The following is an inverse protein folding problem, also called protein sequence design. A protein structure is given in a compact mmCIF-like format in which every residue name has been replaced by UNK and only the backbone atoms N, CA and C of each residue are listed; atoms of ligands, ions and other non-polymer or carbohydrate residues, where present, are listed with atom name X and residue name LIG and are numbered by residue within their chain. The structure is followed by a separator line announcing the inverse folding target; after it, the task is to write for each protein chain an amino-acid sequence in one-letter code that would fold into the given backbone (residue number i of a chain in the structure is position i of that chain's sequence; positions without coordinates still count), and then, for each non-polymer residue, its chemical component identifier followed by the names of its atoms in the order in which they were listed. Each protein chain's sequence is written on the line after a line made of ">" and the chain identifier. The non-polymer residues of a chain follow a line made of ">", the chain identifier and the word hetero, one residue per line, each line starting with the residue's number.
data_IF_249398706379
#
_entry.id   IF_249398706379
#
_cell.length_a   1.000
_cell.length_b   1.000
_cell.length_c   1.000
_cell.angle_alpha   90.00
_cell.angle_beta   90.00
_cell.angle_gamma   90.00
#
_symmetry.space_group_name_H-M   'P 1'
#
loop_
_entity.id
_entity.type
_entity.pdbx_description
1 polymer ?
#
# COMPACT_ATOMS: atom_id res chain seq x y z
N UNK A 1 -11.08 -66.85 1.90
CA UNK A 1 -11.44 -65.93 1.13
C UNK A 1 -10.88 -64.57 1.54
N UNK A 2 -10.30 -63.85 0.56
CA UNK A 2 -9.66 -62.48 0.19
C UNK A 2 -10.72 -61.60 0.56
N UNK A 3 -10.84 -60.79 1.58
CA UNK A 3 -11.69 -59.72 1.49
C UNK A 3 -10.79 -58.58 0.70
N UNK A 4 -11.72 -58.40 -0.36
CA UNK A 4 -11.52 -57.50 -1.33
C UNK A 4 -11.66 -55.82 -0.55
N UNK A 5 -10.78 -55.25 0.10
CA UNK A 5 -11.14 -53.89 0.13
C UNK A 5 -12.04 -53.33 -0.54
N UNK A 6 -13.16 -52.84 -0.23
CA UNK A 6 -14.48 -51.89 -0.90
C UNK A 6 -13.92 -50.60 -0.64
N UNK A 7 -13.79 -49.87 -1.89
CA UNK A 7 -13.04 -48.49 -2.63
C UNK A 7 -14.06 -47.28 -1.86
N UNK A 8 -13.43 -46.65 -1.03
CA UNK A 8 -14.53 -45.71 0.08
C UNK A 8 -14.74 -44.61 -0.72
N UNK A 9 -16.45 -44.41 -0.51
CA UNK A 9 -16.84 -43.83 -1.69
C UNK A 9 -17.55 -42.32 -0.69
N UNK A 10 -17.01 -40.90 -1.16
CA UNK A 10 -17.16 -39.53 -0.96
C UNK A 10 -18.50 -39.40 -0.16
N UNK A 11 -19.22 -39.94 -1.39
CA UNK A 11 -21.40 -39.45 -1.10
C UNK A 11 -21.26 -40.61 0.14
N UNK A 12 -21.22 -41.71 0.26
CA UNK A 12 -21.82 -41.96 1.71
C UNK A 12 -21.39 -41.20 2.82
N UNK A 13 -20.35 -40.61 3.24
CA UNK A 13 -20.38 -39.62 4.44
C UNK A 13 -21.74 -38.49 4.50
N UNK A 14 -21.50 -38.44 5.24
CA UNK A 14 -22.52 -37.23 6.15
C UNK A 14 -22.09 -36.22 5.08
N UNK A 15 -22.84 -34.82 4.98
CA UNK A 15 -22.68 -33.64 4.34
C UNK A 15 -21.84 -32.88 4.82
N UNK A 16 -21.96 -32.50 6.64
CA UNK A 16 -21.03 -31.73 7.13
C UNK A 16 -19.65 -32.52 7.47
N UNK A 17 -19.51 -34.37 7.10
CA UNK A 17 -17.93 -34.20 6.97
C UNK A 17 -17.21 -34.05 5.43
N UNK A 18 -18.34 -33.92 4.72
CA UNK A 18 -17.62 -33.77 3.10
C UNK A 18 -17.53 -32.25 3.17
N UNK A 19 -18.29 -31.56 3.74
CA UNK A 19 -18.31 -30.26 3.95
C UNK A 19 -16.43 -29.69 4.44
N UNK A 20 -16.21 -30.32 6.08
CA UNK A 20 -15.20 -30.22 6.87
C UNK A 20 -13.56 -30.54 5.73
N UNK A 21 -13.86 -31.77 4.71
CA UNK A 21 -12.81 -32.25 3.78
C UNK A 21 -13.00 -31.33 3.08
N UNK A 22 -13.99 -30.52 2.06
CA UNK A 22 -13.45 -29.70 1.30
C UNK A 22 -12.74 -28.11 1.84
N UNK A 23 -13.47 -27.88 3.25
CA UNK A 23 -12.50 -27.08 3.82
C UNK A 23 -11.20 -26.86 3.69
N UNK A 24 -10.94 -28.49 4.72
CA UNK A 24 -9.36 -28.72 4.65
C UNK A 24 -8.49 -29.11 3.45
N UNK A 25 -8.99 -29.20 2.17
CA UNK A 25 -8.51 -29.18 0.92
C UNK A 25 -8.53 -27.96 0.10
N UNK A 26 -9.31 -26.97 0.28
CA UNK A 26 -9.88 -26.35 -0.43
C UNK A 26 -9.24 -24.75 0.08
N UNK A 27 -9.66 -24.86 1.41
CA UNK A 27 -9.80 -23.16 2.37
C UNK A 27 -8.45 -22.98 2.99
N UNK A 28 -8.07 -24.46 3.49
CA UNK A 28 -6.31 -24.23 4.03
C UNK A 28 -5.38 -23.34 2.99
N UNK A 29 -5.74 -22.10 3.23
CA UNK A 29 -4.60 -21.19 2.48
C UNK A 29 -3.41 -20.92 3.78
N UNK A 30 -1.87 -20.94 3.50
CA UNK A 30 -1.44 -20.72 4.46
C UNK A 30 -2.12 -19.14 5.32
N UNK A 31 -1.95 -19.58 6.66
CA UNK A 31 -2.48 -18.26 7.74
C UNK A 31 -1.34 -17.42 7.83
N UNK A 32 -0.69 -16.68 6.65
CA UNK A 32 0.32 -14.97 6.71
C UNK A 32 -0.86 -14.82 7.82
N UNK A 33 -0.77 -14.96 8.97
CA UNK A 33 -1.21 -13.98 9.96
C UNK A 33 -0.39 -12.88 9.68
N UNK A 34 -0.88 -11.91 8.99
CA UNK A 34 -0.80 -10.24 9.55
C UNK A 34 -1.27 -10.18 11.26
N UNK A 35 -0.08 -10.11 11.85
CA UNK A 35 -0.33 -9.73 12.85
C UNK A 35 -1.19 -8.56 12.89
N UNK A 36 -2.34 -8.34 14.25
CA UNK A 36 -3.15 -7.14 13.83
C UNK A 36 -1.95 -6.61 14.42
N UNK A 37 -1.65 -5.32 14.06
CA UNK A 37 -0.22 -4.45 13.55
C UNK A 37 -0.95 -2.80 13.62
N UNK A 38 -0.88 -2.51 14.83
CA UNK A 38 -1.14 -0.51 14.49
C UNK A 38 -0.77 -0.25 13.32
N UNK A 39 -1.29 0.75 12.26
CA UNK A 39 -0.80 1.33 11.29
C UNK A 39 0.92 1.78 11.53
N UNK A 40 1.83 2.09 12.68
CA UNK A 40 3.04 2.61 12.47
C UNK A 40 3.53 0.76 12.93
N UNK A 41 2.99 -0.47 13.62
CA UNK A 41 3.87 -1.68 13.29
C UNK A 41 3.99 -2.03 12.51
N UNK A 42 3.16 -1.77 10.63
CA UNK A 42 3.29 -2.18 9.89
C UNK A 42 4.04 -1.65 9.00
N UNK A 43 4.22 -0.19 9.34
CA UNK A 43 5.51 0.65 8.85
C UNK A 43 6.88 0.34 9.35
N UNK A 44 6.60 -0.30 10.41
CA UNK A 44 8.10 -0.99 11.40
C UNK A 44 8.29 -2.22 10.99
N UNK A 45 7.59 -3.27 10.67
CA UNK A 45 7.83 -4.44 9.66
C UNK A 45 8.56 -4.38 8.95
N UNK A 46 9.06 -3.40 8.12
CA UNK A 46 9.63 -3.81 6.88
C UNK A 46 11.45 -3.45 6.93
N UNK A 47 11.65 -3.91 8.46
CA UNK A 47 13.13 -4.09 8.73
C UNK A 47 13.46 -5.74 7.30
N UNK A 48 13.15 -6.37 7.44
CA UNK A 48 13.37 -7.45 6.49
C UNK A 48 12.91 -6.80 4.89
N UNK A 49 13.92 -6.57 4.02
CA UNK A 49 13.55 -6.30 2.61
C UNK A 49 12.56 -7.17 1.92
N UNK A 50 11.49 -7.04 1.88
CA UNK A 50 10.11 -7.95 1.04
C UNK A 50 10.96 -8.24 -0.31
N UNK A 51 11.47 -9.54 -0.45
CA UNK A 51 11.96 -10.09 -1.80
C UNK A 51 11.02 -10.00 -2.91
N UNK A 52 10.15 -9.10 -3.11
CA UNK A 52 9.26 -9.01 -4.14
C UNK A 52 7.46 -9.04 -3.24
N UNK A 53 6.79 -9.27 -4.28
CA UNK A 53 5.27 -9.56 -4.08
C UNK A 53 5.22 -10.74 -3.31
N UNK A 54 4.50 -10.74 -1.69
CA UNK A 54 4.03 -11.85 -1.15
C UNK A 54 3.07 -12.24 -1.90
N UNK A 55 3.44 -13.22 -2.64
CA UNK A 55 2.71 -14.85 -3.63
C UNK A 55 2.88 -15.49 -2.56
N UNK A 56 0.98 -16.11 -1.89
CA UNK A 56 0.67 -17.34 -0.56
C UNK A 56 0.62 -18.19 -1.21
N UNK A 57 2.36 -19.63 -0.99
CA UNK A 57 2.17 -20.51 -1.37
C UNK A 57 0.88 -21.72 -0.61
N UNK A 58 0.26 -22.04 -1.16
CA UNK A 58 -0.60 -22.79 -0.92
C UNK A 58 -1.04 -24.31 -1.72
N UNK A 59 -1.33 -25.29 -0.83
CA UNK A 59 -1.50 -26.69 -1.17
C UNK A 59 -2.48 -27.20 -1.61
N UNK A 60 -3.15 -26.23 -2.22
CA UNK A 60 -4.94 -26.29 -2.90
C UNK A 60 -5.24 -27.55 -3.65
N UNK A 61 -5.65 -28.31 -3.26
CA UNK A 61 -5.69 -29.97 -4.01
C UNK A 61 -7.00 -29.32 -4.59
N UNK A 62 -6.56 -29.28 -6.09
CA UNK A 62 -8.58 -29.17 -6.81
C UNK A 62 -8.67 -29.96 -7.71
N UNK A 63 -7.69 -31.26 -7.60
CA UNK A 63 -8.21 -32.58 -8.05
C UNK A 63 -9.55 -33.23 -7.44
N UNK A 64 -10.41 -32.71 -6.21
CA UNK A 64 -11.34 -32.91 -5.68
C UNK A 64 -12.60 -32.23 -6.29
N UNK A 65 -12.23 -31.11 -7.42
CA UNK A 65 -13.35 -31.14 -8.16
C UNK A 65 -13.75 -30.85 -9.19
N UNK A 66 -12.85 -32.07 -9.54
CA UNK A 66 -12.79 -32.98 -10.84
C UNK A 66 -13.50 -34.07 -11.01
N UNK A 67 -13.77 -34.61 -9.60
CA UNK A 67 -14.44 -36.15 -9.35
C UNK A 67 -15.38 -36.52 -10.04
N UNK A 68 -16.62 -35.86 -9.94
CA UNK A 68 -17.88 -35.79 -10.37
C UNK A 68 -19.06 -34.27 -10.09
N UNK A 69 -20.30 -34.51 -10.83
CA UNK A 69 -20.67 -33.29 -10.68
C UNK A 69 -21.29 -32.76 -9.35
N UNK A 70 -21.86 -33.52 -8.68
CA UNK A 70 -22.25 -33.08 -7.22
C UNK A 70 -20.77 -32.93 -6.41
N UNK A 71 -20.14 -33.72 -5.64
CA UNK A 71 -18.67 -33.50 -5.59
C UNK A 71 -17.90 -32.05 -5.82
N UNK A 72 -17.88 -31.88 -6.91
CA UNK A 72 -17.87 -30.39 -7.78
C UNK A 72 -18.85 -29.41 -7.22
N UNK A 73 -20.26 -29.24 -7.12
CA UNK A 73 -20.71 -28.58 -6.59
C UNK A 73 -21.13 -28.45 -5.56
N UNK A 74 -20.66 -29.46 -4.06
CA UNK A 74 -20.51 -29.05 -3.34
C UNK A 74 -19.14 -28.81 -2.77
N UNK A 75 -18.05 -28.74 -3.18
CA UNK A 75 -16.39 -28.45 -2.81
C UNK A 75 -16.40 -27.11 -3.23
N UNK A 76 -16.89 -26.72 -4.50
CA UNK A 76 -16.90 -25.33 -5.24
C UNK A 76 -17.49 -24.29 -4.57
N UNK A 77 -18.66 -24.58 -3.89
CA UNK A 77 -19.36 -23.83 -3.11
C UNK A 77 -18.85 -23.77 -1.84
N UNK A 78 -18.07 -24.60 -1.22
CA UNK A 78 -17.69 -24.46 0.13
C UNK A 78 -16.29 -23.97 -0.26
N UNK A 79 -15.58 -24.02 -1.29
CA UNK A 79 -14.38 -23.09 -1.56
C UNK A 79 -14.76 -21.66 -1.11
N UNK A 80 -15.90 -20.79 -2.13
CA UNK A 80 -15.89 -19.91 -2.63
C UNK A 80 -16.28 -19.49 -1.66
N UNK A 81 -17.39 -19.77 -0.75
CA UNK A 81 -18.41 -19.56 0.20
C UNK A 81 -17.28 -18.81 1.57
N UNK A 82 -16.27 -19.70 2.05
CA UNK A 82 -15.45 -19.59 2.73
C UNK A 82 -14.04 -18.87 2.57
N UNK A 83 -13.27 -18.92 1.29
CA UNK A 83 -12.61 -18.28 1.18
C UNK A 83 -12.41 -16.83 0.33
N UNK A 84 -13.86 -16.50 0.30
CA UNK A 84 -14.62 -15.47 -0.38
C UNK A 84 -13.32 -14.44 -1.76
N UNK A 85 -13.17 -15.01 -2.64
CA UNK A 85 -12.15 -14.67 -2.97
C UNK A 85 -12.75 -13.55 -4.24
N UNK A 86 -11.37 -12.54 -3.99
CA UNK A 86 -11.90 -11.01 -5.07
C UNK A 86 -10.53 -10.73 -5.96
N UNK A 87 -10.94 -10.07 -6.90
CA UNK A 87 -10.17 -9.69 -7.93
C UNK A 87 -10.01 -8.38 -7.74
N UNK A 88 -9.06 -8.08 -8.25
CA UNK A 88 -8.09 -6.73 -8.22
C UNK A 88 -7.40 -6.65 -9.52
N UNK A 89 -8.31 -5.21 -10.04
CA UNK A 89 -7.32 -4.81 -11.22
C UNK A 89 -6.74 -3.23 -11.33
N UNK A 90 -5.70 -3.14 -11.32
CA UNK A 90 -5.29 -2.08 -11.32
C UNK A 90 -4.09 -1.65 -12.59
N UNK A 91 -4.83 -0.15 -12.54
CA UNK A 91 -3.93 0.73 -13.89
C UNK A 91 -2.78 1.30 -12.91
N UNK A 92 -1.60 1.35 -13.03
CA UNK A 92 -0.67 2.39 -12.35
C UNK A 92 0.78 2.39 -12.04
N UNK A 93 1.78 3.40 -12.05
CA UNK A 93 2.68 2.64 -12.56
C UNK A 93 3.30 2.48 -10.89
N UNK A 94 2.63 3.22 -10.01
CA UNK A 94 3.39 3.06 -8.63
C UNK A 94 3.19 1.49 -7.71
N UNK A 95 1.84 0.86 -8.51
CA UNK A 95 1.34 -0.21 -7.44
C UNK A 95 2.05 -1.13 -7.32
N UNK A 96 3.28 -2.19 -7.84
CA UNK A 96 3.49 -2.93 -7.89
C UNK A 96 4.49 -3.07 -6.44
N UNK A 97 5.32 -1.23 -6.49
CA UNK A 97 5.86 -1.12 -5.06
C UNK A 97 5.13 -0.98 -4.06
N UNK A 98 3.91 -0.36 -4.28
CA UNK A 98 2.85 -0.63 -3.07
C UNK A 98 2.57 -1.89 -3.20
N UNK A 99 2.36 -2.57 -3.72
CA UNK A 99 2.52 -4.94 -3.08
C UNK A 99 3.04 -4.91 -2.64
N UNK A 100 4.37 -4.78 -2.86
CA UNK A 100 6.23 -4.98 -2.31
C UNK A 100 5.67 -4.96 -0.61
N UNK A 101 5.67 -3.66 -0.81
CA UNK A 101 5.47 -3.09 0.74
C UNK A 101 4.19 -3.52 1.45
N UNK A 102 2.86 -3.52 0.64
CA UNK A 102 1.69 -3.92 1.84
C UNK A 102 1.84 -5.01 1.83
N UNK A 103 2.87 -6.47 1.61
CA UNK A 103 3.05 -7.95 1.54
C UNK A 103 1.26 -8.53 1.90
N UNK A 104 0.49 -7.99 0.97
CA UNK A 104 -0.93 -8.33 1.00
C UNK A 104 -0.81 -9.46 0.16
N UNK A 105 -1.15 -10.74 1.02
CA UNK A 105 -1.15 -11.84 0.57
C UNK A 105 -1.97 -12.13 -0.69
N UNK A 106 -0.92 -12.76 -1.88
CA UNK A 106 -1.90 -12.53 -3.42
C UNK A 106 -1.91 -13.96 -3.32
N UNK A 107 -2.23 -14.57 -3.82
CA UNK A 107 -2.94 -16.46 -4.66
C UNK A 107 -2.41 -16.30 -5.74
N UNK A 108 -2.71 -15.38 -6.57
CA UNK A 108 -2.15 -15.63 -7.84
C UNK A 108 -2.38 -13.90 -8.39
N UNK A 109 -1.26 -14.04 -9.30
CA UNK A 109 -0.96 -12.45 -10.31
C UNK A 109 -0.75 -13.25 -12.05
N UNK A 110 -1.19 -14.38 -11.66
CA UNK A 110 -1.29 -15.24 -13.45
C UNK A 110 -2.59 -14.69 -14.06
N UNK A 111 -2.57 -13.55 -14.77
CA UNK A 111 -3.94 -13.26 -15.79
C UNK A 111 -4.84 -14.26 -16.46
N UNK A 112 -4.10 -15.35 -16.78
CA UNK A 112 -5.25 -16.23 -17.55
C UNK A 112 -5.81 -17.13 -16.08
N UNK A 113 -5.42 -17.71 -14.89
CA UNK A 113 -5.94 -18.16 -14.22
C UNK A 113 -7.11 -16.86 -13.59
N UNK A 114 -6.67 -15.34 -13.15
CA UNK A 114 -7.49 -14.42 -12.73
C UNK A 114 -8.90 -15.10 -14.02
N UNK A 115 -8.75 -14.48 -14.71
CA UNK A 115 -9.60 -14.24 -16.29
C UNK A 115 -10.46 -16.09 -15.94
N UNK A 116 -10.19 -17.11 -15.70
CA UNK A 116 -10.78 -18.47 -15.87
C UNK A 116 -11.82 -18.45 -14.66
N UNK A 117 -11.02 -18.31 -13.41
CA UNK A 117 -11.93 -18.27 -12.21
C UNK A 117 -13.30 -17.62 -12.03
N UNK A 118 -14.52 -18.14 -11.76
CA UNK A 118 -15.56 -17.40 -11.80
C UNK A 118 -16.06 -17.36 -10.57
N UNK A 119 -15.79 -18.08 -9.21
CA UNK A 119 -16.03 -17.67 -8.15
C UNK A 119 -15.97 -16.06 -7.17
N UNK A 120 -15.73 -15.09 -7.68
CA UNK A 120 -15.59 -14.19 -7.79
C UNK A 120 -16.79 -13.27 -6.73
N UNK A 121 -15.83 -13.20 -5.52
CA UNK A 121 -16.89 -12.52 -4.38
C UNK A 121 -17.46 -11.05 -4.65
N UNK A 122 -16.38 -10.35 -5.62
CA UNK A 122 -16.03 -8.88 -5.60
C UNK A 122 -14.64 -8.64 -6.55
N UNK A 123 -14.86 -7.49 -7.61
CA UNK A 123 -13.95 -7.50 -8.35
C UNK A 123 -13.90 -6.05 -8.20
N UNK A 124 -13.10 -5.55 -7.31
CA UNK A 124 -12.13 -4.31 -7.73
C UNK A 124 -11.29 -3.61 -9.25
N UNK A 125 -12.21 -2.51 -9.54
CA UNK A 125 -11.07 -2.25 -10.77
C UNK A 125 -10.42 -0.99 -10.19
N UNK A 126 -9.72 -0.48 -10.46
CA UNK A 126 -8.93 0.86 -10.04
C UNK A 126 -8.18 1.73 -11.32
N UNK A 127 -8.40 2.76 -11.68
CA UNK A 127 -7.73 3.24 -12.72
C UNK A 127 -6.91 4.39 -11.89
N UNK A 128 -5.57 4.45 -11.40
CA UNK A 128 -4.94 5.67 -10.89
C UNK A 128 -4.43 6.55 -11.80
N UNK A 129 -4.81 7.44 -11.90
CA UNK A 129 -4.21 8.29 -12.97
C UNK A 129 -2.55 8.66 -11.98
N UNK A 130 -1.45 8.87 -12.38
CA UNK A 130 -0.17 9.64 -11.95
C UNK A 130 -0.55 10.63 -13.60
N UNK A 131 -0.58 11.80 -12.96
CA UNK A 131 -0.22 12.85 -13.33
C UNK A 131 0.50 13.14 -15.24
N UNK A 132 1.45 12.15 -14.90
CA UNK A 132 2.95 12.03 -15.98
C UNK A 132 1.40 11.13 -17.43
N UNK A 133 0.86 12.02 -18.17
CA UNK A 133 0.03 11.17 -19.37
C UNK A 133 0.53 10.90 -20.40
N UNK A 134 1.91 11.03 -20.41
CA UNK A 134 2.80 10.07 -21.67
C UNK A 134 3.61 8.87 -22.23
N UNK A 135 3.20 8.34 -20.30
CA UNK A 135 3.92 7.04 -20.54
C UNK A 135 2.77 6.10 -20.83
N UNK A 136 2.91 5.62 -22.44
CA UNK A 136 2.34 4.75 -23.46
C UNK A 136 1.84 3.46 -22.74
N UNK A 137 2.17 2.68 -21.86
CA UNK A 137 2.16 1.88 -20.96
C UNK A 137 2.17 1.35 -19.63
N UNK A 138 1.17 1.58 -18.65
CA UNK A 138 1.66 1.70 -17.35
C UNK A 138 0.95 -0.18 -17.57
N UNK A 139 1.63 -0.52 -15.97
CA UNK A 139 1.49 -1.86 -15.95
C UNK A 139 0.56 -2.28 -15.37
N UNK A 140 -0.34 -2.83 -16.13
CA UNK A 140 -1.86 -3.75 -15.75
C UNK A 140 -2.13 -4.79 -14.38
N UNK A 141 -2.05 -4.75 -13.53
CA UNK A 141 -2.07 -5.86 -12.75
C UNK A 141 -3.41 -5.89 -12.67
N UNK A 142 -3.53 -7.57 -12.68
CA UNK A 142 -4.44 -8.50 -12.30
C UNK A 142 -4.54 -9.67 -11.48
N UNK A 143 -4.65 -9.27 -10.41
CA UNK A 143 -4.63 -10.68 -9.17
C UNK A 143 -5.49 -10.73 -8.24
N UNK A 144 -5.55 -11.70 -7.52
CA UNK A 144 -6.88 -12.86 -6.84
C UNK A 144 -5.94 -12.32 -5.11
N UNK A 145 -6.89 -12.13 -4.32
CA UNK A 145 -6.84 -11.86 -2.93
C UNK A 145 -7.93 -12.71 -2.07
N UNK A 146 -7.89 -13.02 -0.95
CA UNK A 146 -8.81 -13.42 -0.47
C UNK A 146 -9.42 -12.73 0.62
N UNK A 147 -11.38 -12.93 0.60
CA UNK A 147 -11.85 -11.83 1.34
C UNK A 147 -10.95 -11.55 3.05
N UNK A 148 -10.70 -12.43 3.42
CA UNK A 148 -9.84 -12.20 4.83
C UNK A 148 -9.06 -10.97 4.77
N UNK A 149 -8.11 -11.34 3.81
CA UNK A 149 -6.87 -10.41 2.99
C UNK A 149 -7.40 -9.11 2.66
N UNK A 150 -8.68 -9.03 2.75
CA UNK A 150 -9.80 -7.64 2.25
C UNK A 150 -9.12 -6.27 2.99
N UNK A 151 -9.32 -6.33 4.15
CA UNK A 151 -9.13 -5.32 4.97
C UNK A 151 -7.56 -4.72 4.92
N UNK A 152 -6.76 -5.90 4.92
CA UNK A 152 -4.88 -5.49 4.92
C UNK A 152 -5.01 -4.33 4.10
N UNK A 153 -5.16 -5.18 2.55
CA UNK A 153 -5.65 -4.24 1.38
C UNK A 153 -5.98 -3.41 1.26
N UNK A 154 -7.57 -2.79 2.14
CA UNK A 154 -7.96 -1.46 1.63
C UNK A 154 -6.94 -0.64 2.97
N UNK A 155 -6.97 -0.87 4.06
CA UNK A 155 -5.73 0.01 4.62
C UNK A 155 -4.61 0.42 4.26
N UNK A 156 -3.83 -0.33 3.68
CA UNK A 156 -2.97 -0.08 2.66
C UNK A 156 -3.35 0.36 1.37
N UNK A 157 -4.48 0.72 1.05
CA UNK A 157 -4.85 1.47 -0.39
C UNK A 157 -4.76 2.94 -0.03
N UNK A 158 -5.11 3.08 1.22
CA UNK A 158 -4.89 4.36 1.76
C UNK A 158 -4.30 5.44 1.79
N UNK A 159 -2.74 4.27 1.58
CA UNK A 159 -1.31 5.35 1.71
C UNK A 159 -0.97 5.07 0.61
N UNK A 160 -1.32 4.97 -0.41
CA UNK A 160 -1.12 5.19 -2.22
C UNK A 160 -1.30 6.59 -2.31
N UNK A 161 -0.35 7.09 -2.89
CA UNK A 161 -0.65 8.83 -2.63
C UNK A 161 -2.03 9.00 -2.93
N UNK A 162 -2.00 10.72 -2.31
CA UNK A 162 -3.92 10.85 -2.75
C UNK A 162 -3.67 11.44 -4.29
N UNK A 163 -2.23 12.12 -4.70
CA UNK A 163 -2.21 12.08 -6.23
C UNK A 163 -2.78 11.37 -7.23
N UNK A 164 -2.55 10.04 -7.01
CA UNK A 164 -2.77 8.93 -8.08
C UNK A 164 -4.34 8.69 -7.51
N UNK A 165 -4.89 9.08 -6.02
CA UNK A 165 -6.59 8.94 -5.43
C UNK A 165 -7.30 9.95 -6.38
N UNK A 166 -6.81 11.54 -6.09
CA UNK A 166 -7.68 12.22 -6.53
C UNK A 166 -8.27 12.44 -7.76
N UNK A 167 -7.57 11.52 -9.06
CA UNK A 167 -7.98 11.46 -10.42
C UNK A 167 -8.53 9.94 -10.71
N UNK A 168 -8.75 9.05 -9.62
CA UNK A 168 -8.45 7.28 -9.93
C UNK A 168 -10.08 7.42 -9.78
N UNK A 169 -10.44 7.10 -10.67
CA UNK A 169 -11.68 5.98 -10.84
C UNK A 169 -11.67 4.44 -10.37
N UNK A 170 -12.81 4.45 -9.02
CA UNK A 170 -12.73 3.16 -7.99
C UNK A 170 -13.61 2.84 -8.37
N UNK A 171 -14.38 1.30 -9.15
CA UNK A 171 -15.40 0.47 -9.37
C UNK A 171 -15.10 -0.66 -8.49
N UNK A 172 -16.11 -1.28 -7.84
CA UNK A 172 -16.14 -2.15 -6.98
C UNK A 172 -17.64 -2.97 -7.41
N UNK A 173 -17.42 -4.45 -8.10
CA UNK A 173 -18.49 -4.89 -8.87
C UNK A 173 -18.79 -6.29 -7.99
N UNK A 174 -19.98 -6.63 -7.03
CA UNK A 174 -20.17 -7.77 -6.41
C UNK A 174 -20.85 -8.67 -7.24
N UNK A 175 -20.11 -9.89 -7.55
CA UNK A 175 -20.78 -11.18 -8.18
C UNK A 175 -20.93 -10.91 -9.65
N UNK A 176 -19.58 -10.17 -10.01
CA UNK A 176 -19.11 -9.49 -11.40
C UNK A 176 -19.58 -10.83 -12.81
N UNK A 177 -19.77 -11.83 -12.47
CA UNK A 177 -19.82 -13.05 -13.28
C UNK A 177 -21.78 -13.77 -12.97
N UNK A 178 -22.24 -13.07 -12.17
CA UNK A 178 -23.47 -13.80 -12.65
C UNK A 178 -24.59 -14.26 -13.75
N UNK A 179 -23.81 -13.33 -14.57
CA UNK A 179 -24.66 -12.71 -15.74
C UNK A 179 -24.97 -13.91 -16.96
N UNK A 180 -23.93 -14.92 -16.58
CA UNK A 180 -23.62 -16.32 -18.00
C UNK A 180 -23.31 -17.59 -16.77
N UNK A 181 -23.68 -17.88 -15.89
CA UNK A 181 -23.33 -19.06 -14.89
C UNK A 181 -23.88 -20.49 -15.71
N UNK A 182 -23.04 -21.09 -15.82
CA UNK A 182 -23.05 -22.26 -16.19
C UNK A 182 -23.48 -23.27 -15.23
N UNK A 183 -24.52 -24.22 -15.73
CA UNK A 183 -25.52 -25.35 -15.39
C UNK A 183 -25.10 -26.10 -14.25
N UNK A 184 -23.54 -25.91 -13.97
CA UNK A 184 -22.77 -26.82 -13.13
C UNK A 184 -22.36 -25.61 -11.70
N UNK A 185 -22.88 -24.16 -12.04
CA UNK A 185 -22.95 -23.25 -10.70
C UNK A 185 -23.88 -22.99 -10.20
N UNK A 186 -23.76 -22.92 -8.80
CA UNK A 186 -25.39 -22.97 -8.05
C UNK A 186 -25.07 -21.56 -8.09
N UNK A 187 -26.15 -20.30 -8.12
CA UNK A 187 -25.94 -19.22 -7.94
C UNK A 187 -25.79 -19.30 -6.62
N UNK A 188 -24.73 -17.99 -6.33
CA UNK A 188 -23.71 -17.80 -5.29
C UNK A 188 -25.13 -16.91 -4.36
N UNK A 189 -25.92 -16.45 -4.75
CA UNK A 189 -27.23 -15.60 -4.60
C UNK A 189 -27.46 -15.67 -3.21
N UNK A 190 -28.08 -16.95 -2.76
CA UNK A 190 -28.46 -17.16 -1.25
C UNK A 190 -27.43 -17.22 -0.35
N UNK A 191 -26.47 -16.94 -0.35
CA UNK A 191 -25.05 -17.36 0.77
C UNK A 191 -24.37 -15.98 0.47
N UNK A 192 -24.84 -14.96 -0.79
CA UNK A 192 -23.72 -13.72 -0.80
C UNK A 192 -24.99 -12.93 -0.03
N UNK A 193 -25.47 -13.42 1.25
CA UNK A 193 -25.71 -12.23 2.31
C UNK A 193 -25.66 -11.06 2.34
N UNK A 194 -26.34 -10.30 2.74
CA UNK A 194 -26.23 -9.00 2.87
C UNK A 194 -24.86 -8.53 4.01
N UNK A 195 -24.91 -9.33 4.62
CA UNK A 195 -23.86 -9.67 5.91
C UNK A 195 -22.74 -9.35 5.51
N UNK A 196 -22.14 -10.27 4.16
CA UNK A 196 -20.72 -10.67 3.36
C UNK A 196 -20.25 -9.22 2.90
N UNK A 197 -21.43 -8.57 1.99
CA UNK A 197 -21.22 -7.17 1.56
C UNK A 197 -21.09 -6.51 2.97
N UNK A 198 -21.88 -6.32 3.64
CA UNK A 198 -21.89 -5.19 4.74
C UNK A 198 -20.45 -5.76 5.30
N UNK A 199 -19.67 -6.90 5.67
CA UNK A 199 -18.21 -7.25 5.95
C UNK A 199 -17.03 -6.51 5.01
N UNK A 200 -17.40 -6.68 3.82
CA UNK A 200 -16.25 -6.72 2.73
C UNK A 200 -16.39 -4.88 2.79
N UNK A 201 -17.75 -3.79 2.78
CA UNK A 201 -17.79 -3.05 2.36
C UNK A 201 -17.63 -1.88 3.68
N UNK A 202 -17.57 -2.92 4.85
CA UNK A 202 -17.11 -2.50 6.09
C UNK A 202 -15.65 -1.71 6.34
N UNK A 203 -14.57 -3.13 5.67
CA UNK A 203 -13.37 -2.13 5.68
C UNK A 203 -13.48 -1.24 4.36
N UNK A 204 -13.67 -0.95 3.62
CA UNK A 204 -13.49 -0.42 2.82
C UNK A 204 -14.08 1.25 2.96
N UNK A 205 -15.09 1.47 3.62
CA UNK A 205 -15.74 2.44 4.21
C UNK A 205 -15.00 2.92 5.29
N UNK A 206 -13.97 1.88 6.36
CA UNK A 206 -12.79 2.20 7.20
C UNK A 206 -11.73 3.31 6.76
N UNK A 207 -11.58 2.49 5.52
CA UNK A 207 -9.89 3.02 5.29
C UNK A 207 -10.30 3.69 3.82
N UNK A 208 -11.04 3.73 2.80
CA UNK A 208 -11.18 3.80 1.62
C UNK A 208 -12.02 5.95 1.75
N UNK A 209 -11.32 6.71 2.71
CA UNK A 209 -12.31 8.04 2.54
C UNK A 209 -11.76 9.20 1.35
N UNK A 210 -11.77 9.83 1.36
CA UNK A 210 -11.39 10.86 0.16
C UNK A 210 -11.67 10.62 -1.02
N UNK A 211 -12.28 9.80 -1.66
CA UNK A 211 -12.53 9.66 -2.92
C UNK A 211 -13.31 10.04 -3.58
N UNK A 212 -13.02 10.61 -4.68
CA UNK A 212 -13.73 11.46 -5.36
C UNK A 212 -14.97 10.86 -7.23
N UNK A 213 -14.50 9.27 -7.43
CA UNK A 213 -14.80 8.60 -8.36
C UNK A 213 -15.13 7.30 -7.60
N UNK A 214 -16.38 6.95 -7.17
CA UNK A 214 -16.51 5.86 -6.74
C UNK A 214 -17.90 4.83 -7.37
N UNK A 215 -17.60 3.71 -8.17
CA UNK A 215 -19.11 2.89 -7.96
C UNK A 215 -19.09 1.76 -7.53
N UNK A 216 -20.24 1.18 -7.06
CA UNK A 216 -20.48 0.08 -6.36
C UNK A 216 -22.17 -0.41 -7.21
N UNK A 217 -21.77 -1.59 -7.95
CA UNK A 217 -22.46 -2.23 -9.00
C UNK A 217 -22.60 -3.73 -8.72
N UNK A 218 -23.51 -4.43 -9.62
CA UNK A 218 -23.80 -6.06 -8.98
C UNK A 218 -24.65 -6.78 -7.86
N UNK A 219 -24.18 -7.79 -7.57
CA UNK A 219 -25.67 -8.22 -6.49
C UNK A 219 -25.04 -7.50 -5.09
N UNK A 220 -25.67 -6.26 -5.17
CA UNK A 220 -25.71 -5.57 -3.66
C UNK A 220 -26.56 -4.74 -3.08
N UNK A 221 -26.81 -4.99 -2.03
CA UNK A 221 -28.49 -3.90 -1.72
C UNK A 221 -27.91 -2.51 -1.90
N UNK A 222 -28.79 -1.22 -2.80
CA UNK A 222 -28.95 -0.56 -3.36
C UNK A 222 -28.63 0.83 -2.25
N UNK A 223 -29.31 0.76 -0.88
CA UNK A 223 -29.43 1.74 -0.11
C UNK A 223 -27.62 1.11 1.13
N UNK A 224 -27.26 0.16 0.71
CA UNK A 224 -26.33 -0.21 1.24
C UNK A 224 -24.92 0.75 0.32
N UNK A 225 -25.05 -0.01 -0.83
CA UNK A 225 -24.24 0.57 -2.16
C UNK A 225 -23.74 2.71 -1.51
N UNK A 226 -25.14 3.01 -2.02
CA UNK A 226 -25.37 4.41 -1.78
C UNK A 226 -24.74 4.93 -0.37
N UNK A 227 -25.07 4.44 0.92
CA UNK A 227 -24.70 4.77 1.79
C UNK A 227 -23.07 4.80 2.15
N UNK A 228 -22.10 3.64 1.48
CA UNK A 228 -20.95 3.68 1.11
C UNK A 228 -20.27 4.62 0.66
N UNK A 229 -20.79 4.78 -0.63
CA UNK A 229 -20.45 5.48 -1.75
C UNK A 229 -20.65 7.28 -0.98
N UNK A 230 -21.58 7.67 0.05
CA UNK A 230 -21.78 8.82 0.59
C UNK A 230 -20.56 9.02 1.60
N UNK A 231 -20.52 7.83 2.54
CA UNK A 231 -19.44 7.75 2.93
C UNK A 231 -18.03 8.19 2.76
N UNK A 232 -17.69 7.38 1.56
CA UNK A 232 -16.41 6.96 0.94
C UNK A 232 -16.02 8.45 0.73
N UNK A 233 -16.63 8.61 0.10
CA UNK A 233 -16.61 10.26 -1.08
C UNK A 233 -16.68 11.53 0.05
N UNK A 234 -17.49 11.52 1.46
CA UNK A 234 -17.29 12.30 2.48
C UNK A 234 -15.88 12.75 2.90
N UNK A 235 -15.29 13.67 3.18
CA UNK A 235 -14.33 14.46 3.57
C UNK A 235 -13.81 13.78 5.28
N UNK A 236 -13.07 12.53 5.22
CA UNK A 236 -13.13 11.74 6.77
C UNK A 236 -12.42 12.78 7.42
N UNK A 237 -11.78 13.90 7.32
CA UNK A 237 -10.36 14.23 8.34
C UNK A 237 -11.08 15.86 8.96
N UNK A 238 -11.83 15.52 9.53
CA UNK A 238 -12.63 16.40 10.52
C UNK A 238 -12.04 16.76 11.59
N UNK A 239 -11.13 15.71 12.55
CA UNK A 239 -10.92 15.95 13.76
C UNK A 239 -9.33 16.08 13.65
N UNK A 240 -9.07 17.61 13.13
CA UNK A 240 -7.32 18.05 13.36
C UNK A 240 -6.84 17.81 14.79
N UNK A 241 -7.32 18.07 15.67
CA UNK A 241 -6.56 18.00 17.43
C UNK A 241 -5.94 16.86 17.14
N UNK A 242 -7.17 15.34 16.96
CA UNK A 242 -6.46 14.02 17.08
C UNK A 242 -5.54 13.40 16.15
N UNK A 243 -5.80 14.01 14.96
CA UNK A 243 -4.58 13.88 14.25
C UNK A 243 -3.31 14.68 14.51
N UNK A 244 -3.09 15.84 15.04
CA UNK A 244 -1.59 16.62 15.87
C UNK A 244 -1.45 15.48 16.74
N UNK A 245 -1.93 14.76 17.63
CA UNK A 245 -2.04 14.16 18.72
C UNK A 245 -1.10 13.07 18.42
N UNK A 246 -1.70 11.87 17.19
CA UNK A 246 -1.06 10.95 16.71
C UNK A 246 -0.06 11.27 16.04
N UNK A 247 0.53 12.53 15.30
CA UNK A 247 1.92 13.11 14.84
C UNK A 247 2.83 13.08 16.13
N UNK A 248 2.22 14.01 17.30
CA UNK A 248 3.19 13.75 18.18
C UNK A 248 3.47 12.58 19.04
N UNK A 249 2.67 12.01 18.86
CA UNK A 249 2.94 10.49 19.89
C UNK A 249 3.70 9.33 18.84
N UNK A 250 3.72 9.40 17.43
CA UNK A 250 4.23 8.93 16.56
C UNK A 250 6.39 9.32 16.62
N UNK A 251 5.94 10.72 16.50
CA UNK A 251 7.34 11.93 16.81
C UNK A 251 8.35 11.43 17.82
N UNK A 252 7.46 10.86 19.06
CA UNK A 252 8.06 10.91 20.33
C UNK A 252 8.07 9.18 20.24
N UNK A 253 7.44 8.33 20.02
CA UNK A 253 7.86 7.20 19.32
C UNK A 253 9.08 6.90 18.64
N UNK A 254 9.12 7.54 17.29
CA UNK A 254 10.34 7.27 16.61
C UNK A 254 11.64 7.65 17.67
N UNK A 255 11.72 8.45 17.97
CA UNK A 255 12.85 9.44 18.65
C UNK A 255 13.39 8.15 19.93
N UNK A 256 12.16 7.45 20.58
CA UNK A 256 12.94 6.06 21.49
C UNK A 256 13.37 5.34 20.81
N UNK A 257 12.19 4.67 19.53
CA UNK A 257 12.85 3.61 18.92
C UNK A 257 14.97 3.91 18.22
N UNK A 258 14.59 5.05 17.64
CA UNK A 258 16.42 5.57 17.64
C UNK A 258 17.15 5.52 18.53
N UNK A 259 16.51 6.23 19.96
CA UNK A 259 17.55 5.92 20.98
C UNK A 259 17.88 4.31 21.16
N UNK A 260 17.10 3.74 21.26
CA UNK A 260 16.95 2.32 21.31
C UNK A 260 17.88 1.45 20.35
N UNK A 261 18.32 1.89 19.11
CA UNK A 261 19.42 1.61 18.20
C UNK A 261 18.02 0.74 17.17
N UNK A 262 17.05 1.04 17.43
CA UNK A 262 16.12 0.27 16.48
C UNK A 262 15.71 1.57 15.36
N UNK A 263 16.78 1.72 14.44
CA UNK A 263 16.61 2.18 13.03
C UNK A 263 16.03 2.67 11.75
N UNK A 264 15.43 1.23 11.50
CA UNK A 264 14.50 1.12 10.16
C UNK A 264 13.04 1.29 11.61
N UNK A 265 12.36 1.41 12.47
CA UNK A 265 11.62 1.43 13.38
C UNK A 265 11.58 2.76 13.08
N UNK A 266 12.25 3.70 13.60
CA UNK A 266 12.30 5.15 13.94
C UNK A 266 12.20 5.69 12.29
N UNK A 267 12.81 5.83 11.16
CA UNK A 267 12.77 6.00 9.88
C UNK A 267 11.56 5.75 9.55
N UNK A 268 10.82 4.83 9.27
CA UNK A 268 9.71 4.06 9.02
C UNK A 268 8.44 5.00 9.72
N UNK A 269 8.63 4.97 11.10
CA UNK A 269 7.54 5.98 12.06
C UNK A 269 7.45 7.65 11.39
N UNK A 270 9.14 8.19 11.48
CA UNK A 270 9.17 9.86 10.56
C UNK A 270 8.29 9.59 9.39
N UNK A 271 8.88 8.49 8.43
CA UNK A 271 8.03 8.42 7.42
C UNK A 271 6.44 8.42 7.42
N UNK A 272 6.09 7.55 7.88
CA UNK A 272 4.90 7.77 8.62
C UNK A 272 3.76 8.80 8.90
N UNK A 273 4.84 10.02 9.45
CA UNK A 273 4.14 11.60 10.14
C UNK A 273 4.66 12.27 8.36
N UNK A 274 5.56 11.74 8.02
CA UNK A 274 5.20 12.50 6.55
C UNK A 274 3.99 12.30 5.62
N UNK A 275 3.46 11.13 5.64
CA UNK A 275 2.86 11.06 5.26
C UNK A 275 1.02 11.21 5.30
N UNK A 276 1.17 11.96 6.84
CA UNK A 276 0.08 12.48 7.64
C UNK A 276 -0.44 13.99 6.89
N UNK A 277 0.91 14.35 6.66
CA UNK A 277 0.99 15.81 6.14
C UNK A 277 0.33 16.62 4.91
N UNK A 278 0.62 15.73 3.93
CA UNK A 278 -0.96 16.55 2.47
C UNK A 278 -2.21 16.09 2.57
N UNK A 279 -2.80 14.99 3.67
CA UNK A 279 -4.03 14.86 4.53
C UNK A 279 -4.40 16.33 5.20
N UNK A 280 -3.69 17.02 6.51
CA UNK A 280 -4.12 17.81 7.51
C UNK A 280 -3.79 19.12 5.85
N UNK A 281 -3.28 19.28 5.30
CA UNK A 281 -3.42 20.19 3.68
C UNK A 281 -4.41 20.90 3.55
N UNK A 282 -4.83 19.53 2.94
CA UNK A 282 -6.28 19.30 2.08
C UNK A 282 -7.64 19.31 2.71
N UNK A 283 -7.45 19.52 4.78
CA UNK A 283 -8.22 19.67 5.47
C UNK A 283 -8.87 21.12 5.46
N UNK A 284 -10.10 21.43 4.82
CA UNK A 284 -11.05 23.02 4.72
C UNK A 284 -10.74 23.36 5.94
N UNK A 285 -11.19 22.80 7.29
CA UNK A 285 -10.78 23.67 8.20
C UNK A 285 -9.28 23.60 8.90
N UNK A 286 -8.17 23.27 7.94
CA UNK A 286 -6.79 23.66 8.54
C UNK A 286 -6.92 24.76 8.08
N UNK A 287 -7.40 25.54 6.75
CA UNK A 287 -7.08 26.67 6.87
C UNK A 287 -7.87 27.55 7.86
N UNK A 288 -8.59 27.59 8.27
CA UNK A 288 -9.74 28.05 9.60
C UNK A 288 -9.11 28.14 10.92
N UNK A 289 -7.79 27.22 11.22
CA UNK A 289 -6.81 26.50 11.88
C UNK A 289 -5.74 27.51 11.93
N UNK A 290 -5.29 28.18 10.84
CA UNK A 290 -4.16 28.92 10.55
C UNK A 290 -4.05 30.52 10.77
N UNK A 291 -5.24 30.67 10.84
CA UNK A 291 -5.39 32.14 11.12
C UNK A 291 -6.30 32.78 13.00
N UNK A 292 -6.12 32.06 13.75
CA UNK A 292 -6.22 32.08 15.49
C UNK A 292 -4.74 32.46 15.59
N UNK A 293 -4.68 33.93 16.25
CA UNK A 293 -3.47 34.27 16.73
C UNK A 293 -2.92 34.16 17.42
N UNK A 294 -3.43 33.38 19.30
CA UNK A 294 -3.46 33.20 20.47
C UNK A 294 -3.33 31.92 20.85
N UNK A 295 -2.98 31.16 19.98
CA UNK A 295 -2.24 29.76 20.06
C UNK A 295 -1.60 29.34 19.33
N UNK A 296 -0.41 28.61 19.70
CA UNK A 296 0.72 27.84 18.91
C UNK A 296 -0.30 27.27 17.85
N UNK A 297 -0.32 27.65 16.68
CA UNK A 297 -0.95 27.43 15.55
C UNK A 297 -0.89 25.65 15.47
N UNK A 298 -2.01 24.93 15.00
CA UNK A 298 -1.67 23.76 14.48
C UNK A 298 -0.52 23.65 13.49
N UNK A 299 -0.60 24.56 12.81
CA UNK A 299 0.43 24.95 11.45
C UNK A 299 1.24 24.74 12.03
N UNK A 300 2.04 25.66 13.24
CA UNK A 300 3.68 25.78 13.90
C UNK A 300 3.85 24.36 14.26
N UNK A 301 2.83 23.69 14.68
CA UNK A 301 3.10 22.13 15.45
C UNK A 301 3.42 21.09 14.09
N UNK A 302 2.94 21.15 13.09
CA UNK A 302 2.80 20.30 11.76
C UNK A 302 4.39 20.45 11.11
N UNK A 303 4.57 22.16 11.21
CA UNK A 303 6.00 22.22 10.31
C UNK A 303 6.91 21.93 11.48
N UNK A 304 6.92 21.70 12.64
CA UNK A 304 8.01 21.18 13.54
C UNK A 304 8.15 19.67 13.38
N UNK A 305 6.99 19.30 13.54
CA UNK A 305 7.16 17.59 13.37
C UNK A 305 7.71 17.65 12.32
N UNK A 306 7.06 17.91 10.73
CA UNK A 306 7.48 17.77 9.85
C UNK A 306 9.22 17.86 9.26
N UNK A 307 9.35 19.08 9.72
CA UNK A 307 11.35 19.14 9.82
C UNK A 307 11.93 18.66 10.41
N UNK A 308 11.37 18.29 11.96
CA UNK A 308 11.94 17.22 12.68
C UNK A 308 12.40 16.21 12.06
N UNK A 309 10.63 15.53 12.06
CA UNK A 309 10.89 14.13 10.77
C UNK A 309 12.15 13.60 9.65
N UNK A 310 11.94 14.73 8.96
CA UNK A 310 13.04 14.67 8.05
C UNK A 310 14.02 14.75 8.38
N UNK A 311 14.62 15.60 8.73
CA UNK A 311 16.28 15.95 9.51
C UNK A 311 16.44 14.61 10.44
N UNK A 312 15.49 13.86 11.09
CA UNK A 312 15.88 12.51 11.79
C UNK A 312 15.98 11.24 10.68
N UNK A 313 15.00 11.73 9.79
CA UNK A 313 15.06 10.62 8.77
C UNK A 313 16.56 10.37 7.62
N UNK A 314 17.08 11.60 7.62
CA UNK A 314 18.45 12.02 7.63
C UNK A 314 20.27 11.86 8.79
N UNK A 315 19.50 11.64 9.45
CA UNK A 315 20.63 10.96 10.70
C UNK A 315 20.19 8.95 10.47
N UNK A 316 19.24 8.43 10.45
CA UNK A 316 18.82 7.29 10.06
C UNK A 316 19.68 7.05 8.99
N UNK A 317 19.46 7.85 7.81
CA UNK A 317 20.07 7.37 6.57
C UNK A 317 21.58 7.36 6.95
N UNK A 318 22.27 8.33 7.26
CA UNK A 318 23.88 8.33 7.82
C UNK A 318 24.29 7.48 8.38
N UNK A 319 23.51 6.63 9.72
CA UNK A 319 23.86 6.08 10.38
C UNK A 319 23.71 4.85 9.74
N UNK A 320 22.79 4.37 8.84
CA UNK A 320 22.98 3.47 7.70
C UNK A 320 24.21 3.42 6.83
N UNK A 321 24.82 4.46 6.17
CA UNK A 321 25.72 4.43 5.58
C UNK A 321 26.99 4.73 6.43
N UNK A 322 27.09 4.91 7.78
CA UNK A 322 28.14 4.35 8.60
C UNK A 322 28.32 2.85 9.08
N UNK A 323 27.04 2.41 9.11
CA UNK A 323 26.98 1.01 9.74
C UNK A 323 26.44 0.33 8.47
N UNK A 324 26.77 -0.06 7.24
CA UNK A 324 26.00 -0.86 6.59
C UNK A 324 25.82 -2.12 6.83
N UNK A 325 24.54 -2.89 6.84
CA UNK A 325 24.76 -4.49 6.64
C UNK A 325 25.33 -5.24 5.82
N UNK A 326 25.94 -6.07 6.06
CA UNK A 326 26.79 -6.87 5.68
C UNK A 326 26.23 -7.85 4.52
N UNK A 327 24.94 -7.61 3.96
CA UNK A 327 24.11 -7.61 2.84
C UNK A 327 23.64 -6.42 1.78
N UNK A 328 23.84 -5.24 2.28
CA UNK A 328 23.06 -4.22 1.46
C UNK A 328 23.44 -4.09 0.20
N UNK A 329 22.29 -4.38 -1.09
CA UNK A 329 23.08 -3.97 -2.63
C UNK A 329 23.12 -2.52 -2.90
N UNK A 330 24.26 -2.37 -3.39
CA UNK A 330 24.69 -1.03 -4.08
C UNK A 330 23.36 0.07 -4.68
N UNK A 331 22.32 -0.76 -5.25
CA UNK A 331 21.34 0.00 -5.48
C UNK A 331 20.48 0.60 -4.40
N UNK A 332 20.06 -0.11 -3.13
CA UNK A 332 19.55 0.14 -2.15
C UNK A 332 20.50 1.09 -1.38
N UNK A 333 21.64 1.28 -1.42
CA UNK A 333 22.99 2.48 -0.92
C UNK A 333 22.27 3.71 -1.99
N UNK A 334 22.64 3.45 -3.26
CA UNK A 334 22.02 4.51 -3.90
C UNK A 334 20.78 5.51 -3.27
N UNK A 335 19.93 4.43 -3.52
CA UNK A 335 18.14 4.99 -3.24
C UNK A 335 18.61 5.61 -1.87
N UNK A 336 19.07 5.17 -0.42
CA UNK A 336 19.37 5.68 0.93
C UNK A 336 19.94 7.42 0.90
N UNK A 337 20.99 7.03 -0.02
CA UNK A 337 21.30 8.39 -0.52
C UNK A 337 20.72 9.46 -1.19
N UNK A 338 19.73 9.23 -2.24
CA UNK A 338 18.98 9.61 -2.77
C UNK A 338 17.32 10.17 -1.74
N UNK A 339 17.08 9.42 -0.95
CA UNK A 339 16.35 9.83 -0.06
C UNK A 339 16.81 10.86 1.03
N UNK A 340 18.27 10.58 1.72
CA UNK A 340 18.70 11.69 2.45
C UNK A 340 18.73 12.99 1.46
N UNK A 341 19.19 12.84 0.41
CA UNK A 341 19.71 13.70 0.22
C UNK A 341 18.18 14.82 -0.88
N UNK A 342 17.14 14.03 -1.04
CA UNK A 342 15.93 14.85 -1.15
C UNK A 342 15.42 15.46 -0.28
N UNK A 343 15.15 14.49 0.95
CA UNK A 343 14.98 14.60 2.59
C UNK A 343 15.42 16.26 2.75
N UNK A 344 17.01 16.02 3.15
CA UNK A 344 17.92 17.30 3.75
C UNK A 344 17.48 18.88 2.38
N UNK A 345 17.48 18.85 1.46
CA UNK A 345 17.54 19.26 0.07
C UNK A 345 16.36 20.12 0.46
N UNK A 346 15.34 19.44 1.02
CA UNK A 346 13.52 20.21 0.73
C UNK A 346 13.59 20.51 2.15
N UNK A 347 14.48 20.42 3.74
CA UNK A 347 14.38 20.81 4.87
C UNK A 347 15.33 22.24 4.31
N UNK A 348 16.12 22.31 3.63
CA UNK A 348 16.54 23.33 3.72
C UNK A 348 16.25 24.61 3.00
N UNK A 349 15.53 23.86 1.74
CA UNK A 349 15.13 25.08 1.25
C UNK A 349 13.68 25.49 2.08
N UNK A 350 13.05 24.94 2.63
CA UNK A 350 12.15 25.29 3.05
C UNK A 350 12.15 25.98 4.61
N UNK A 351 13.87 25.93 4.84
CA UNK A 351 14.34 26.90 5.58
C UNK A 351 14.62 27.93 5.15
N UNK A 352 14.32 28.42 4.11
CA UNK A 352 15.16 29.80 3.04
C UNK A 352 15.98 30.03 2.90
N UNK A 353 16.97 28.53 3.43
CA UNK A 353 18.43 28.41 3.01
C UNK A 353 18.36 28.38 1.24
N UNK A 354 18.50 29.34 0.55
CA UNK A 354 18.52 29.06 -0.74
C UNK A 354 20.36 28.42 -1.09
N UNK A 355 20.49 27.68 -0.72
CA UNK A 355 21.99 26.95 -1.44
C UNK A 355 21.89 26.73 -3.20
N UNK A 356 22.77 27.60 -3.91
CA UNK A 356 22.51 26.60 -5.90
C UNK A 356 23.22 25.25 -5.59
N UNK A 357 22.53 24.50 -4.62
CA UNK A 357 23.04 23.09 -5.03
C UNK A 357 22.32 22.72 -6.58
N UNK A 358 22.85 22.45 -7.77
CA UNK A 358 22.04 22.09 -8.88
C UNK A 358 22.90 21.18 -9.04
N UNK A 359 22.34 19.64 -8.25
CA UNK A 359 23.19 18.27 -8.42
C UNK A 359 22.09 18.30 -10.46
N UNK A 360 23.19 18.21 -11.19
CA UNK A 360 23.21 17.55 -12.38
C UNK A 360 23.54 15.81 -12.37
N UNK A 361 23.12 15.04 -12.34
CA UNK A 361 23.32 13.78 -12.65
C UNK A 361 23.85 14.07 -13.69
N UNK A 362 25.16 13.81 -14.15
CA UNK A 362 25.84 13.59 -15.40
C UNK A 362 25.73 11.60 -14.97
N UNK A 363 24.82 11.17 -15.86
CA UNK A 363 24.82 9.71 -16.02
C UNK A 363 25.84 9.04 -16.61
N UNK A 364 27.24 8.54 -16.03
CA UNK A 364 28.42 7.86 -16.69
C UNK A 364 27.57 7.21 -17.33
N UNK A 365 27.10 6.73 -18.66
CA UNK A 365 27.51 5.59 -19.78
C UNK A 365 28.55 5.09 -19.27
N UNK A 366 28.86 3.95 -19.21
CA UNK A 366 30.24 3.06 -19.07
C UNK A 366 29.92 2.91 -20.36
N UNK A 367 30.93 3.63 -21.62
CA UNK A 367 31.00 3.54 -22.64
C UNK A 367 31.94 2.36 -22.75
N UNK A 368 31.63 1.12 -22.69
CA UNK A 368 32.22 -0.13 -22.97
C UNK A 368 31.37 -1.07 -23.63
N UNK A 369 30.25 -0.75 -24.81
CA UNK A 369 30.35 -1.82 -26.50
C UNK A 369 29.48 -0.96 -27.44
N UNK A 370 30.28 -1.14 -28.39
CA UNK A 370 29.51 -0.50 -29.64
C UNK A 370 28.58 -1.47 -30.44
N UNK A 371 27.00 -1.52 -30.07
CA UNK A 371 26.26 -1.97 -30.94
C UNK A 371 25.23 -0.94 -30.85
N UNK A 372 24.23 -0.74 -31.90
CA UNK A 372 23.64 0.43 -33.02
C UNK A 372 21.90 -0.05 -31.73
N UNK A 373 21.31 1.44 -31.76
CA UNK A 373 20.17 2.16 -31.83
C UNK A 373 19.26 1.83 -30.15
N UNK A 374 19.88 3.10 -30.17
CA UNK A 374 18.23 4.05 -29.56
C UNK A 374 18.60 4.89 -28.45
N UNK A 375 19.22 6.04 -28.97
CA UNK A 375 19.78 7.53 -27.95
C UNK A 375 18.38 7.44 -26.55
N UNK A 376 18.62 7.60 -25.49
CA UNK A 376 17.86 7.92 -24.72
C UNK A 376 18.50 9.25 -23.88
N UNK A 377 18.43 10.23 -23.76
CA UNK A 377 18.86 10.96 -22.89
C UNK A 377 17.50 11.18 -21.77
N UNK A 378 18.15 11.09 -20.50
CA UNK A 378 16.96 11.20 -19.99
C UNK A 378 17.25 11.74 -18.35
N UNK A 379 17.51 12.75 -18.27
CA UNK A 379 17.92 13.33 -17.01
C UNK A 379 16.79 13.26 -16.14
N UNK A 380 17.39 12.34 -15.17
CA UNK A 380 16.75 12.00 -13.63
C UNK A 380 16.73 13.51 -12.59
N UNK A 381 16.24 14.63 -12.82
CA UNK A 381 15.90 15.31 -11.71
C UNK A 381 14.78 14.78 -10.64
N UNK A 382 15.41 14.61 -9.98
CA UNK A 382 14.93 14.20 -8.16
C UNK A 382 14.28 15.39 -8.03
N UNK A 383 12.96 15.93 -8.97
CA UNK A 383 11.73 17.03 -8.31
C UNK A 383 11.31 16.06 -7.41
N UNK A 384 11.99 16.16 -5.90
CA UNK A 384 10.40 16.36 -5.27
C UNK A 384 9.74 17.33 -5.42
N UNK A 385 8.38 17.24 -6.23
CA UNK A 385 7.18 17.95 -5.88
C UNK A 385 6.94 17.94 -4.13
N UNK A 386 7.18 18.44 -3.54
CA UNK A 386 6.37 19.41 -2.49
C UNK A 386 5.31 20.25 -3.07
N UNK A 387 4.18 19.79 -2.76
CA UNK A 387 2.83 20.39 -3.58
C UNK A 387 3.13 22.10 -2.75
N UNK A 388 2.10 22.79 -3.57
CA UNK A 388 2.45 24.25 -2.81
C UNK A 388 2.85 24.89 -1.76
N UNK A 389 2.86 24.08 -0.68
CA UNK A 389 3.39 24.38 0.73
C UNK A 389 4.53 25.02 0.86
N UNK A 390 4.13 26.43 1.25
CA UNK A 390 5.30 27.36 1.36
C UNK A 390 5.11 27.94 3.14
N UNK A 391 5.69 27.59 3.93
CA UNK A 391 5.92 27.92 5.47
C UNK A 391 6.26 29.03 5.81
N UNK A 392 5.39 29.72 6.77
CA UNK A 392 5.50 30.90 7.40
C UNK A 392 6.81 31.23 7.76
N UNK A 393 7.31 31.97 7.38
CA UNK A 393 8.69 33.04 7.01
C UNK A 393 8.86 33.01 8.93
N UNK A 394 8.31 32.95 10.50
CA UNK A 394 8.36 32.89 11.34
C UNK A 394 8.46 31.62 11.68
N UNK A 395 7.84 30.36 11.32
CA UNK A 395 8.29 29.19 11.57
C UNK A 395 9.10 28.40 11.14
N UNK A 396 10.00 29.10 10.17
CA UNK A 396 11.39 29.00 9.81
C UNK A 396 12.03 29.37 10.29
N UNK A 397 12.05 30.56 10.52
CA UNK A 397 13.21 30.99 11.62
C UNK A 397 13.36 30.45 13.56
N UNK A 398 12.37 30.24 13.59
CA UNK A 398 12.33 29.07 15.42
C UNK A 398 12.54 28.19 14.82
N UNK A 399 12.87 27.68 14.07
CA UNK A 399 13.17 26.17 13.67
C UNK A 399 14.42 26.14 13.46
N UNK A 400 15.94 26.21 14.59
CA UNK A 400 16.89 25.64 14.74
C UNK A 400 16.91 24.20 13.70
N UNK A 401 16.48 24.00 12.90
CA UNK A 401 17.09 22.83 12.01
C UNK A 401 18.37 23.46 12.07
N UNK A 402 19.10 22.54 12.43
CA UNK A 402 20.93 22.34 11.98
C UNK A 402 21.17 22.32 11.08
N UNK A 403 21.04 23.41 10.01
CA UNK A 403 21.32 23.79 8.44
C UNK A 403 22.86 23.01 8.35
N UNK A 404 23.79 23.44 9.86
CA UNK A 404 25.55 23.29 9.62
C UNK A 404 25.12 21.65 9.53
N UNK A 405 24.43 20.74 10.72
CA UNK A 405 24.13 19.18 10.66
C UNK A 405 23.34 18.82 9.05
N UNK A 406 22.75 19.30 8.86
CA UNK A 406 22.28 18.99 7.40
C UNK A 406 22.97 19.10 6.40
N UNK A 407 23.83 20.02 6.23
CA UNK A 407 25.08 20.48 5.04
C UNK A 407 26.16 19.35 5.15
N UNK A 408 26.45 19.12 6.61
CA UNK A 408 27.61 18.27 7.03
C UNK A 408 27.15 16.79 6.64
N UNK A 409 25.29 16.24 6.53
CA UNK A 409 24.99 15.25 6.09
C UNK A 409 25.22 15.27 4.55
N UNK A 410 24.88 16.13 3.81
CA UNK A 410 25.32 16.37 2.63
C UNK A 410 26.50 16.23 1.84
N UNK A 411 27.16 17.00 2.61
CA UNK A 411 28.92 16.05 2.58
C UNK A 411 28.75 15.25 2.72
N UNK A 412 28.65 14.36 3.25
CA UNK A 412 29.09 13.03 3.88
C UNK A 412 28.40 12.00 2.87
N UNK A 413 26.91 12.29 2.26
CA UNK A 413 26.80 11.72 1.96
C UNK A 413 26.92 11.66 0.11
N UNK A 414 27.82 12.74 -0.20
CA UNK A 414 28.15 13.01 -1.60
C UNK A 414 29.76 11.92 -2.10
N UNK A 415 30.50 12.39 -0.36
CA UNK A 415 31.64 11.72 -0.29
C UNK A 415 31.64 10.17 -0.47
N UNK A 416 30.64 9.90 0.24
CA UNK A 416 30.16 8.28 -0.08
C UNK A 416 29.97 7.61 -1.44
N UNK A 417 28.87 8.39 -2.10
CA UNK A 417 28.28 8.73 -3.14
C UNK A 417 29.40 8.12 -4.39
N UNK A 418 30.19 9.29 -4.54
CA UNK A 418 31.52 9.37 -5.36
C UNK A 418 32.51 8.09 -4.97
N UNK A 419 32.77 7.68 -3.89
CA UNK A 419 33.87 6.62 -3.51
C UNK A 419 33.24 5.18 -3.93
N UNK A 420 32.04 4.96 -3.88
CA UNK A 420 31.08 3.81 -3.47
C UNK A 420 30.34 3.38 -5.18
N UNK A 421 30.02 4.35 -5.74
CA UNK A 421 29.73 3.95 -7.05
C UNK A 421 30.87 4.47 -7.85
#
# INVERSE_FOLDING_TARGET
>A
MMIHPQPFRLLDLPFEIRNKIYEEMLCSVGSTSTPDMSPLARIVRQEAEPNGINQVSHSIETTILRACRAVHLEAYDAMVKTNRFIRIRVTSPGMPGYLVRAQVPILTMDRAHTAQFRGYVMQLNMHLEDGLRDLESFPHLDFMILGRDWEAFCDYFTTVSRRERENSCIRLAFSPDTVDLLDYQAPLTDSFLEKTQTSLLKAFRMHARDLDDVQITGLVSPALATSVIAEVTSKSWQDTSKILADMQAAHKLAGQLFAANKIVKACSTWTGILWLIPRIERNPNWQSHTTQPDQRSAFDIVNELYFTAVANMGKCYLWYLRNPPTQLSTRFIKLLCLGALGHCTTALRLAGVHDNYNYYYEDEEDDDDDNDDDNYDEAVTATTTTGSWQPSHAAVVNLKIDSRECRRLLVEIDKRYVREG
#
